data_IF_217168002607
#
_entry.id   IF_217168002607
#
_cell.length_a   1.000
_cell.length_b   1.000
_cell.length_c   1.000
_cell.angle_alpha   90.00
_cell.angle_beta   90.00
_cell.angle_gamma   90.00
#
_symmetry.space_group_name_H-M   'P 1'
#
loop_
_entity.id
_entity.type
_entity.pdbx_description
1 polymer ?
#
# COMPACT_ATOMS: atom_id res chain seq x y z
N UNK A 1 -28.56 22.16 21.57
CA UNK A 1 -28.40 20.88 21.25
C UNK A 1 -27.45 20.87 19.75
N UNK A 2 -26.34 20.27 19.71
CA UNK A 2 -25.83 20.85 18.27
C UNK A 2 -26.06 19.57 17.37
N UNK A 3 -26.72 19.76 16.23
CA UNK A 3 -26.88 18.67 15.20
C UNK A 3 -25.97 18.98 14.32
N UNK A 4 -25.19 17.67 13.39
CA UNK A 4 -24.15 18.30 12.61
C UNK A 4 -25.30 17.77 11.22
N UNK A 5 -25.63 18.91 10.71
CA UNK A 5 -26.18 18.82 9.18
C UNK A 5 -25.46 18.64 7.92
N UNK A 6 -25.20 17.14 7.84
CA UNK A 6 -24.34 16.53 6.36
C UNK A 6 -25.56 16.44 5.49
N UNK A 7 -24.75 17.10 3.87
CA UNK A 7 -25.84 16.44 3.26
C UNK A 7 -25.18 14.96 2.39
N UNK A 8 -25.71 14.76 1.55
CA UNK A 8 -25.64 13.16 0.70
C UNK A 8 -24.19 13.09 0.05
N UNK A 9 -23.53 14.31 -0.31
CA UNK A 9 -22.68 14.41 -1.09
C UNK A 9 -21.49 14.28 -0.01
N UNK A 10 -21.53 14.62 1.19
CA UNK A 10 -20.84 14.34 2.56
C UNK A 10 -20.20 13.42 2.82
N UNK A 11 -20.86 12.25 2.32
CA UNK A 11 -20.44 10.91 2.43
C UNK A 11 -20.19 10.77 1.54
N UNK A 12 -18.83 9.54 1.78
CA UNK A 12 -18.02 8.39 0.46
C UNK A 12 -18.98 7.69 0.07
N UNK A 13 -19.07 7.04 -0.96
CA UNK A 13 -20.23 6.21 -1.60
C UNK A 13 -19.16 4.85 -1.04
N UNK A 14 -20.09 4.01 -0.90
CA UNK A 14 -19.99 2.20 0.35
C UNK A 14 -18.39 2.12 -0.69
N UNK A 15 -18.64 2.28 -1.88
CA UNK A 15 -17.87 1.71 -2.96
C UNK A 15 -15.94 2.64 -2.92
N UNK A 16 -16.65 3.42 -2.35
CA UNK A 16 -14.78 4.18 -1.88
C UNK A 16 -14.30 3.97 -0.75
N UNK A 17 -15.24 3.29 0.40
CA UNK A 17 -14.79 3.08 1.66
C UNK A 17 -14.74 2.34 1.42
N UNK A 18 -15.32 0.63 0.75
CA UNK A 18 -15.18 -0.59 0.85
C UNK A 18 -13.25 -1.32 0.90
N UNK A 19 -13.26 -1.39 2.15
CA UNK A 19 -11.98 -2.10 1.68
C UNK A 19 -11.96 -3.49 1.19
N UNK A 20 -10.89 -3.39 0.49
CA UNK A 20 -10.73 -4.87 -0.47
C UNK A 20 -10.10 -6.09 0.54
N UNK A 21 -10.51 -7.06 -0.14
CA UNK A 21 -10.42 -8.25 0.78
C UNK A 21 -9.01 -8.67 0.95
N UNK A 22 -8.02 -8.46 1.73
CA UNK A 22 -6.61 -8.88 1.78
C UNK A 22 -6.41 -10.04 1.66
N UNK A 23 -4.92 -10.74 1.09
CA UNK A 23 -4.80 -12.16 0.57
C UNK A 23 -4.71 -12.58 2.26
N UNK A 24 -4.77 -14.37 1.91
CA UNK A 24 -4.54 -15.26 3.16
C UNK A 24 -3.31 -14.96 3.53
N UNK A 25 -3.00 -14.92 5.34
CA UNK A 25 -1.57 -14.69 5.23
C UNK A 25 -0.43 -15.74 4.52
N UNK A 26 -0.39 -16.94 4.10
CA UNK A 26 0.49 -17.60 3.43
C UNK A 26 0.86 -17.04 2.16
N UNK A 27 -0.01 -16.25 1.72
CA UNK A 27 0.35 -15.60 0.05
C UNK A 27 1.20 -14.57 0.84
N UNK A 28 0.89 -13.64 1.50
CA UNK A 28 1.25 -12.73 2.08
C UNK A 28 2.60 -13.05 2.12
N UNK A 29 2.91 -14.19 3.29
CA UNK A 29 4.23 -14.23 3.83
C UNK A 29 5.43 -14.40 3.07
N UNK A 30 5.07 -15.02 1.94
CA UNK A 30 5.66 -15.03 0.50
C UNK A 30 6.34 -13.47 0.24
N UNK A 31 5.58 -12.49 -0.54
CA UNK A 31 5.46 -11.09 -0.71
C UNK A 31 6.58 -10.60 0.53
N UNK A 32 6.42 -10.65 1.74
CA UNK A 32 7.10 -10.14 2.73
C UNK A 32 8.59 -10.43 3.19
N UNK A 33 8.59 -11.73 2.30
CA UNK A 33 9.83 -12.77 2.60
C UNK A 33 11.48 -11.54 1.86
N UNK A 34 10.94 -10.75 1.12
CA UNK A 34 12.04 -10.23 0.22
C UNK A 34 12.36 -8.79 1.14
N UNK A 35 11.49 -8.38 1.82
CA UNK A 35 11.69 -6.94 2.34
C UNK A 35 12.68 -6.55 2.76
N UNK A 36 13.22 -7.19 3.80
CA UNK A 36 14.95 -6.84 3.84
C UNK A 36 15.60 -6.40 2.25
N UNK A 37 15.77 -7.29 1.33
CA UNK A 37 16.40 -7.59 0.22
C UNK A 37 15.73 -6.35 -0.64
N UNK A 38 14.59 -5.98 -0.65
CA UNK A 38 14.06 -4.41 -0.96
C UNK A 38 14.28 -3.25 -0.49
N UNK A 39 14.12 -3.21 1.25
CA UNK A 39 14.62 -2.21 1.52
C UNK A 39 16.39 -1.41 1.24
N UNK A 40 17.41 -2.52 1.13
CA UNK A 40 18.59 -2.04 0.94
C UNK A 40 18.35 -2.11 -0.69
N UNK A 41 17.48 -2.88 -1.87
CA UNK A 41 17.67 -2.42 -2.83
C UNK A 41 17.00 -0.81 -3.02
N UNK A 42 16.21 -0.21 -2.45
CA UNK A 42 15.55 0.60 -2.38
C UNK A 42 16.29 2.22 -2.09
N UNK A 43 17.06 1.49 -0.58
CA UNK A 43 18.29 2.31 -0.20
C UNK A 43 19.49 2.94 -1.29
N UNK A 44 20.05 1.73 -2.01
CA UNK A 44 21.49 1.97 -3.19
C UNK A 44 20.60 2.56 -3.73
N UNK A 45 19.56 2.67 -4.63
CA UNK A 45 18.98 2.92 -5.75
C UNK A 45 18.57 4.48 -5.56
N UNK A 46 18.05 4.71 -4.36
CA UNK A 46 17.54 6.11 -4.09
C UNK A 46 19.31 6.89 -3.98
N UNK A 47 20.62 6.21 -3.26
CA UNK A 47 21.92 6.75 -3.29
C UNK A 47 22.35 6.66 -4.69
N UNK A 48 22.27 5.69 -5.88
CA UNK A 48 23.09 5.72 -7.31
C UNK A 48 22.52 7.21 -7.66
N UNK A 49 21.15 7.28 -7.38
CA UNK A 49 20.26 8.49 -8.40
C UNK A 49 20.31 10.04 -8.05
N UNK A 50 21.16 9.94 -6.98
CA UNK A 50 21.72 11.30 -5.86
C UNK A 50 20.44 11.80 -5.02
N UNK A 51 19.30 11.05 -4.80
CA UNK A 51 18.06 10.95 -4.02
C UNK A 51 18.39 10.44 -2.65
N UNK A 52 19.35 10.45 -1.55
CA UNK A 52 19.43 9.23 -0.68
C UNK A 52 18.22 9.72 -0.09
N UNK A 53 17.74 8.40 0.16
CA UNK A 53 16.37 8.27 1.46
C UNK A 53 17.02 7.90 2.44
N UNK A 54 16.01 8.10 3.54
CA UNK A 54 16.37 7.81 4.96
C UNK A 54 15.84 5.99 5.27
N UNK A 55 15.76 5.74 6.12
CA UNK A 55 15.17 4.24 6.21
C UNK A 55 13.69 4.16 6.75
N UNK A 56 13.08 5.41 7.49
CA UNK A 56 11.68 5.28 7.50
C UNK A 56 11.31 6.08 6.06
N UNK A 57 11.93 6.46 5.42
CA UNK A 57 11.26 6.65 3.49
C UNK A 57 11.60 5.37 2.56
N UNK A 58 12.23 4.60 2.98
CA UNK A 58 12.68 3.47 2.35
C UNK A 58 11.65 2.37 2.96
N UNK A 59 11.43 2.44 4.35
CA UNK A 59 10.37 1.40 4.60
C UNK A 59 8.93 1.52 3.77
N UNK A 60 9.17 3.06 3.87
CA UNK A 60 7.41 3.36 3.52
C UNK A 60 7.13 3.18 2.15
N UNK A 61 8.72 3.44 1.17
CA UNK A 61 8.25 2.90 -0.48
C UNK A 61 8.65 1.71 -0.26
N UNK A 62 9.06 0.65 0.26
CA UNK A 62 8.78 -0.93 0.20
C UNK A 62 7.50 -1.26 0.83
N UNK A 63 6.53 -0.92 1.60
CA UNK A 63 5.52 -1.36 1.88
C UNK A 63 4.42 -1.20 1.10
N UNK A 64 4.41 0.19 0.26
CA UNK A 64 3.59 0.89 -0.63
C UNK A 64 3.80 -0.49 -1.62
N UNK A 65 4.84 -0.39 -2.02
CA UNK A 65 5.04 -1.19 -3.30
C UNK A 65 4.56 -3.19 -2.67
N UNK A 66 5.06 -3.30 -2.12
CA UNK A 66 4.44 -4.71 -1.18
C UNK A 66 2.71 -4.79 -1.85
N UNK A 67 2.12 -3.63 -1.07
CA UNK A 67 0.49 -3.13 -1.13
C UNK A 67 0.33 -3.52 -2.78
N UNK A 68 0.94 -2.71 -3.59
CA UNK A 68 0.20 -2.71 -4.54
C UNK A 68 0.55 -4.04 -5.26
N UNK A 69 1.66 -5.04 -4.92
CA UNK A 69 1.98 -6.43 -5.68
C UNK A 69 0.47 -7.29 -5.23
N UNK A 70 -0.02 -7.25 -3.79
CA UNK A 70 -0.96 -7.89 -3.49
C UNK A 70 -2.34 -7.97 -3.68
N UNK A 71 -2.51 -6.17 -3.96
CA UNK A 71 -3.49 -5.82 -4.69
C UNK A 71 -4.21 -6.44 -5.70
N UNK A 72 -3.03 -6.48 -6.57
CA UNK A 72 -2.52 -6.77 -8.47
C UNK A 72 -2.97 -8.38 -8.06
N UNK A 73 -2.75 -8.78 -7.02
CA UNK A 73 -2.85 -10.30 -7.43
C UNK A 73 -3.91 -10.95 -6.84
N UNK A 74 -4.99 -9.96 -6.14
CA UNK A 74 -6.12 -10.05 -6.04
C UNK A 74 -7.39 -9.49 -6.01
N UNK A 75 -6.93 -8.34 -6.90
CA UNK A 75 -7.94 -7.83 -8.40
C UNK A 75 -8.19 -8.42 -8.94
N UNK A 76 -9.68 -8.93 -9.03
CA UNK A 76 -9.90 -9.27 -10.72
C UNK A 76 -10.04 -8.28 -11.18
N UNK A 77 -9.49 -9.14 -12.59
CA UNK A 77 -9.43 -8.60 -14.00
C UNK A 77 -11.08 -8.02 -13.77
N UNK A 78 -11.53 -6.63 -14.38
CA UNK A 78 -12.55 -6.52 -14.10
C UNK A 78 -12.45 -7.20 -16.29
N UNK A 79 -13.32 -8.59 -16.45
CA UNK A 79 -13.56 -8.48 -17.75
C UNK A 79 -14.58 -8.56 -17.86
#
# INVERSE_FOLDING_TARGET
MLALAFSDDDFYEPEQIALEVMPFYEEQKESFSRFRQLMVSTILEAASNNRPVDNAQADLMVWQRLENELLEQHSPRLQ
#
